data_IF_900627671540
#
_entry.id   IF_900627671540
#
_cell.length_a   1.000
_cell.length_b   1.000
_cell.length_c   1.000
_cell.angle_alpha   90.00
_cell.angle_beta   90.00
_cell.angle_gamma   90.00
#
_symmetry.space_group_name_H-M   'P 1'
#
loop_
_entity.id
_entity.type
_entity.pdbx_description
1 polymer ?
#
# COMPACT_ATOMS: atom_id res chain seq x y z
N UNK A 1 2.43 -8.77 12.62
CA UNK A 1 2.60 -6.95 12.06
C UNK A 1 3.10 -7.26 10.73
N UNK A 2 2.67 -6.49 9.78
CA UNK A 2 3.00 -6.55 8.15
C UNK A 2 4.02 -5.27 8.11
N UNK A 3 4.60 -5.76 7.72
CA UNK A 3 5.52 -5.22 7.26
C UNK A 3 5.74 -4.40 5.70
N UNK A 4 6.78 -3.18 5.16
CA UNK A 4 7.01 -3.68 4.14
C UNK A 4 8.34 -3.96 3.08
N UNK A 5 8.23 -5.22 2.51
CA UNK A 5 9.52 -5.45 2.26
C UNK A 5 9.39 -5.12 0.81
N UNK A 6 10.71 -4.05 0.46
CA UNK A 6 11.01 -3.93 -1.15
C UNK A 6 11.51 -4.61 -2.65
N UNK A 7 10.65 -4.68 -3.16
CA UNK A 7 10.97 -5.94 -4.23
C UNK A 7 12.51 -5.77 -5.42
N UNK A 8 12.80 -4.35 -4.56
CA UNK A 8 13.80 -3.61 -5.31
C UNK A 8 15.03 -2.95 -4.42
N UNK A 9 16.27 -3.28 -4.76
CA UNK A 9 17.28 -2.77 -4.04
C UNK A 9 17.29 -1.64 -3.63
N UNK A 10 16.50 -0.74 -4.03
CA UNK A 10 16.90 0.59 -4.26
C UNK A 10 16.41 1.51 -3.06
N UNK A 11 17.04 2.53 -2.41
CA UNK A 11 16.78 3.40 -1.58
C UNK A 11 15.44 4.08 -1.93
N UNK A 12 14.58 4.31 -0.83
CA UNK A 12 12.92 4.89 -1.03
C UNK A 12 13.37 6.22 -0.51
N UNK A 13 12.91 7.42 -1.12
CA UNK A 13 12.91 8.84 -1.69
C UNK A 13 12.29 9.13 -0.23
N UNK A 14 13.09 9.92 -0.01
CA UNK A 14 12.44 10.65 1.33
C UNK A 14 11.31 11.55 1.46
N UNK A 15 10.71 12.02 0.35
CA UNK A 15 9.52 12.79 0.46
C UNK A 15 8.32 11.63 0.20
N UNK A 16 8.82 10.01 -0.18
CA UNK A 16 7.06 9.24 -0.12
C UNK A 16 7.64 8.50 1.55
N UNK A 17 8.55 8.68 2.35
CA UNK A 17 8.48 7.48 3.55
C UNK A 17 7.15 8.03 4.29
N UNK A 18 6.53 9.20 4.34
CA UNK A 18 5.42 9.43 5.60
C UNK A 18 3.96 8.61 4.74
N UNK A 19 4.06 8.73 3.21
CA UNK A 19 3.11 7.94 2.97
C UNK A 19 3.09 6.53 3.02
N UNK A 20 4.74 6.19 3.18
CA UNK A 20 4.58 4.62 3.62
C UNK A 20 4.56 3.84 5.07
N UNK A 21 5.08 5.13 5.59
CA UNK A 21 4.61 5.23 7.33
C UNK A 21 3.19 5.32 7.59
N UNK A 22 2.19 6.07 6.81
CA UNK A 22 0.60 6.18 6.99
C UNK A 22 0.11 4.64 6.63
N UNK A 23 0.56 4.31 5.45
CA UNK A 23 0.21 3.09 4.15
C UNK A 23 0.37 1.85 6.22
N UNK A 24 1.34 1.67 5.97
CA UNK A 24 2.04 0.45 6.89
C UNK A 24 1.34 0.59 8.19
N UNK A 25 0.58 1.38 8.97
CA UNK A 25 0.09 1.56 10.15
C UNK A 25 -1.17 1.82 10.28
N UNK A 26 -1.83 2.03 9.36
CA UNK A 26 -3.33 2.08 8.86
C UNK A 26 -3.92 1.12 8.55
N UNK A 27 -3.30 0.62 7.33
CA UNK A 27 -4.33 -0.98 6.87
C UNK A 27 -3.97 -2.26 8.00
N UNK A 28 -3.21 -2.39 8.83
CA UNK A 28 -3.20 -3.35 10.28
C UNK A 28 -3.96 -3.23 10.84
N UNK A 29 -3.87 -1.79 11.42
CA UNK A 29 -5.03 -1.18 12.28
C UNK A 29 -6.53 -1.05 11.78
N UNK A 30 -6.81 -1.00 10.80
CA UNK A 30 -8.17 -0.85 10.04
C UNK A 30 -8.68 -2.39 10.02
N UNK A 31 -7.59 -3.28 9.63
CA UNK A 31 -8.17 -4.69 9.40
C UNK A 31 -7.32 -5.75 10.06
N UNK A 32 -7.15 -5.64 11.97
CA UNK A 32 -7.13 -6.66 12.40
C UNK A 32 -6.91 -7.98 11.96
N UNK A 33 -5.78 -8.62 11.58
CA UNK A 33 -5.82 -10.38 11.70
C UNK A 33 -5.95 -10.43 9.91
N UNK A 34 -6.29 -9.73 9.10
CA UNK A 34 -6.58 -9.87 7.61
C UNK A 34 -5.27 -9.72 6.98
N UNK A 35 -4.59 -8.60 7.26
CA UNK A 35 -3.41 -8.15 6.39
C UNK A 35 -2.28 -9.13 7.31
N UNK A 36 -1.77 -10.12 5.78
CA UNK A 36 -0.19 -10.73 5.98
C UNK A 36 0.70 -10.21 6.11
N UNK A 37 1.27 -9.45 4.56
CA UNK A 37 2.06 -8.45 3.85
C UNK A 37 1.57 -7.56 3.10
N UNK A 38 2.47 -6.48 2.92
CA UNK A 38 2.46 -5.77 2.19
C UNK A 38 3.70 -5.56 1.11
N UNK A 39 3.78 -5.23 -0.22
CA UNK A 39 4.74 -5.11 -0.63
C UNK A 39 4.56 -3.99 -1.50
N UNK A 40 5.94 -3.58 -1.96
CA UNK A 40 5.97 -2.14 -2.52
C UNK A 40 6.46 -2.85 -3.93
N UNK A 41 5.80 -2.07 -5.52
CA UNK A 41 6.63 -2.38 -6.38
C UNK A 41 6.56 -0.81 -7.34
N UNK A 42 7.14 -0.90 -8.11
CA UNK A 42 7.10 0.31 -9.30
C UNK A 42 7.90 1.41 -9.01
N UNK A 43 7.48 2.55 -9.70
CA UNK A 43 9.12 3.68 -9.15
C UNK A 43 8.87 4.02 -7.70
N UNK A 44 8.14 4.13 -6.89
CA UNK A 44 7.96 4.33 -5.80
C UNK A 44 8.93 3.44 -5.06
N UNK A 45 8.54 1.97 -5.61
CA UNK A 45 9.63 0.71 -4.44
C UNK A 45 11.43 1.06 -5.32
N UNK A 46 11.68 1.71 -6.62
CA UNK A 46 12.94 2.17 -6.94
C UNK A 46 13.64 3.14 -7.05
N UNK A 47 12.59 4.32 -5.69
CA UNK A 47 13.47 5.32 -5.83
C UNK A 47 13.18 6.08 -6.82
N UNK A 48 12.37 5.82 -7.79
CA UNK A 48 12.14 6.72 -9.34
C UNK A 48 11.02 7.38 -9.46
N UNK A 49 10.31 8.13 -8.48
CA UNK A 49 8.81 8.52 -8.27
C UNK A 49 9.09 9.47 -8.68
N UNK A 50 8.13 10.35 -9.16
CA UNK A 50 7.72 11.61 -9.26
C UNK A 50 6.57 12.35 -8.89
N UNK A 51 6.91 13.32 -7.33
CA UNK A 51 5.76 13.61 -6.45
C UNK A 51 4.38 14.23 -7.63
N UNK A 52 3.96 14.08 -6.95
CA UNK A 52 2.34 14.12 -7.52
C UNK A 52 2.06 13.69 -8.99
N UNK A 53 2.66 12.35 -9.98
CA UNK A 53 2.90 12.38 -11.30
C UNK A 53 3.02 11.03 -10.95
N UNK A 54 3.31 10.38 -10.22
CA UNK A 54 4.08 8.84 -9.97
C UNK A 54 2.65 8.09 -9.38
N UNK A 55 2.37 6.48 -9.73
CA UNK A 55 1.03 6.05 -8.54
C UNK A 55 1.71 5.27 -7.37
N UNK A 56 1.23 5.14 -6.57
CA UNK A 56 1.72 4.31 -5.54
C UNK A 56 1.43 2.49 -5.98
N UNK A 57 2.05 1.43 -6.15
CA UNK A 57 1.97 0.35 -6.24
C UNK A 57 1.94 -0.61 -5.17
N UNK A 58 1.07 -1.43 -5.08
CA UNK A 58 0.88 -2.58 -4.02
C UNK A 58 0.07 -3.51 -3.44
N UNK A 59 0.77 -4.46 -3.78
CA UNK A 59 0.35 -5.87 -3.64
C UNK A 59 0.26 -5.87 -1.94
N UNK A 60 -1.28 -6.84 -1.79
CA UNK A 60 -1.42 -6.85 -0.48
C UNK A 60 -2.14 -8.30 -0.56
N UNK A 61 -1.24 -9.16 0.81
CA UNK A 61 -1.55 -10.45 0.85
C UNK A 61 -1.92 -10.70 1.90
N UNK A 62 -3.25 -11.34 2.13
CA UNK A 62 -4.29 -11.62 2.85
C UNK A 62 -4.00 -12.87 3.87
N UNK A 63 -4.37 -13.00 5.13
CA UNK A 63 -4.00 -14.24 5.92
C UNK A 63 -5.27 -15.60 5.40
N UNK A 64 -6.24 -14.93 4.71
CA UNK A 64 -7.31 -16.09 4.19
C UNK A 64 -8.02 -15.16 2.97
N UNK A 65 -8.39 -15.71 2.03
CA UNK A 65 -9.15 -15.40 0.61
C UNK A 65 -10.35 -14.10 1.73
N UNK A 66 -10.51 -12.90 0.81
CA UNK A 66 -11.27 -11.77 1.32
C UNK A 66 -13.08 -12.03 0.49
N UNK A 67 -13.38 -12.00 1.39
CA UNK A 67 -15.42 -12.20 0.85
C UNK A 67 -15.52 -10.81 0.11
N UNK A 68 -16.53 -10.99 -0.20
CA UNK A 68 -16.93 -9.21 -0.50
C UNK A 68 -17.29 -8.57 -0.12
N UNK A 69 -17.74 -8.55 1.23
CA UNK A 69 -17.51 -7.25 2.59
C UNK A 69 -15.84 -6.68 2.75
N UNK A 70 -15.06 -7.24 2.82
CA UNK A 70 -13.74 -7.53 3.51
C UNK A 70 -13.13 -6.65 1.89
N UNK A 71 -13.60 -6.89 0.67
CA UNK A 71 -12.72 -6.38 -0.44
C UNK A 71 -13.50 -4.69 -0.71
N UNK A 72 -14.69 -4.54 -0.72
CA UNK A 72 -15.42 -3.47 -0.63
C UNK A 72 -14.81 -2.56 1.06
N UNK A 73 -14.65 -2.98 1.67
CA UNK A 73 -14.19 -2.37 2.86
C UNK A 73 -12.67 -1.87 2.64
N UNK A 74 -11.81 -2.57 2.34
CA UNK A 74 -10.35 -2.46 1.39
C UNK A 74 -10.66 -1.17 0.59
N UNK A 75 -11.31 -1.39 -0.73
CA UNK A 75 -11.57 -0.50 -1.07
C UNK A 75 -12.00 0.66 -1.29
N UNK A 76 -12.77 0.97 -0.44
CA UNK A 76 -13.10 2.13 0.55
C UNK A 76 -12.00 2.89 0.96
N UNK A 77 -11.51 2.24 1.94
CA UNK A 77 -9.91 2.27 2.59
C UNK A 77 -9.24 2.69 1.70
N UNK A 78 -8.84 1.94 0.41
CA UNK A 78 -7.75 2.56 -0.43
C UNK A 78 -8.52 4.06 -1.09
N UNK A 79 -9.74 3.84 -1.76
CA UNK A 79 -10.11 5.41 -1.96
C UNK A 79 -9.77 6.91 -1.22
N UNK A 80 -10.31 6.55 0.35
CA UNK A 80 -9.79 7.31 1.24
C UNK A 80 -8.83 8.26 1.13
N UNK A 81 -7.33 6.94 1.30
CA UNK A 81 -5.90 6.98 1.61
C UNK A 81 -5.48 7.81 -0.15
N UNK A 82 -6.01 7.53 -1.06
CA UNK A 82 -5.71 8.29 -2.45
C UNK A 82 -5.77 9.58 -2.06
N UNK A 83 -7.20 9.92 -1.49
CA UNK A 83 -7.48 11.36 -1.37
C UNK A 83 -6.92 12.04 -0.12
N UNK A 84 -5.98 11.51 0.37
CA UNK A 84 -5.25 12.19 1.53
C UNK A 84 -4.01 12.29 1.16
N UNK A 85 -3.46 11.12 0.21
CA UNK A 85 -2.02 11.06 0.01
C UNK A 85 -1.58 11.75 -1.47
N UNK A 86 -1.74 13.00 -1.62
CA UNK A 86 -1.33 13.77 -2.72
C UNK A 86 -0.26 13.91 -3.43
N UNK A 87 0.73 13.04 -2.79
CA UNK A 87 1.94 13.45 -3.20
C UNK A 87 2.33 11.75 -4.13
N UNK A 88 1.01 11.14 -4.51
CA UNK A 88 1.20 10.33 -5.40
C UNK A 88 -0.19 10.50 -6.27
N UNK A 89 -0.14 10.38 -7.58
CA UNK A 89 -1.43 10.75 -8.98
C UNK A 89 -2.58 9.56 -8.35
N UNK A 90 -2.18 8.04 -7.33
CA UNK A 90 -3.03 6.98 -7.71
C UNK A 90 -2.37 5.64 -6.48
N UNK A 91 -3.65 5.45 -5.84
CA UNK A 91 -2.81 4.05 -5.56
C UNK A 91 -3.73 2.75 -5.86
N UNK A 92 -2.54 2.08 -6.15
CA UNK A 92 -3.39 0.62 -6.10
C UNK A 92 -2.92 -0.39 -5.94
N UNK A 93 -3.57 -1.16 -5.14
CA UNK A 93 -3.85 -2.50 -4.49
C UNK A 93 -4.40 -3.59 -5.57
N UNK A 94 -3.11 -4.25 -5.03
CA UNK A 94 -3.23 -6.29 -6.08
C UNK A 94 -3.72 -6.85 -4.87
N UNK A 95 -4.77 -7.25 -4.99
CA UNK A 95 -5.41 -8.16 -3.31
C UNK A 95 -5.06 -9.92 -3.55
N UNK A 96 -4.28 -11.05 -2.68
CA UNK A 96 -4.03 -11.78 -3.09
C UNK A 96 -4.43 -12.54 -1.41
N UNK A 97 -3.65 -13.79 -1.38
CA UNK A 97 -3.92 -14.55 0.04
C UNK A 97 -2.97 -15.32 -0.19
N UNK A 98 -2.19 -15.94 0.94
CA UNK A 98 -1.65 -16.82 1.24
C UNK A 98 -2.32 -18.41 1.28
#
# INVERSE_FOLDING_TARGET
MALIPTVAAFPLQRAFIPLLEALTAGLPRQFPALIHSIYLYGSVARGEALPGVSDLDITLLLNKPADSEALQRLEAWRQAFQLEQRIVSKVDFDIGSV
#
